data_IF_269973122506
#
_entry.id   IF_269973122506
#
_cell.length_a   1.000
_cell.length_b   1.000
_cell.length_c   1.000
_cell.angle_alpha   90.00
_cell.angle_beta   90.00
_cell.angle_gamma   90.00
#
_symmetry.space_group_name_H-M   'P 1'
#
loop_
_entity.id
_entity.type
_entity.pdbx_description
1 polymer ?
#
# COMPACT_ATOMS: atom_id res chain seq x y z
N UNK A 1 7.19 -6.73 -7.05
CA UNK A 1 7.31 -8.29 -6.58
C UNK A 1 8.58 -8.64 -5.85
N UNK A 2 9.51 -8.95 -5.61
CA UNK A 2 11.04 -9.05 -5.49
C UNK A 2 10.79 -8.88 -3.56
N UNK A 3 10.11 -6.96 -3.40
CA UNK A 3 10.11 -6.81 -2.30
C UNK A 3 8.97 -7.49 -1.30
N UNK A 4 7.85 -8.03 -2.33
CA UNK A 4 6.69 -8.93 -1.74
C UNK A 4 6.87 -10.16 -1.45
N UNK A 5 8.29 -10.80 -1.62
CA UNK A 5 8.82 -11.84 -1.66
C UNK A 5 7.85 -13.03 -2.66
N UNK A 6 7.08 -12.52 -3.71
CA UNK A 6 6.49 -13.12 -4.68
C UNK A 6 7.48 -13.51 -6.02
N UNK A 7 8.37 -13.35 -5.93
CA UNK A 7 9.57 -13.38 -7.02
C UNK A 7 11.00 -13.07 -6.36
N UNK A 8 11.72 -14.58 -6.61
CA UNK A 8 13.09 -14.20 -6.35
C UNK A 8 14.18 -13.18 -7.43
N UNK A 9 14.87 -12.63 -6.83
CA UNK A 9 15.94 -12.11 -7.75
C UNK A 9 16.75 -12.70 -8.02
N UNK A 10 17.04 -12.34 -9.51
CA UNK A 10 18.46 -12.93 -10.27
C UNK A 10 19.83 -12.71 -9.73
N UNK A 11 19.79 -11.95 -9.40
CA UNK A 11 21.13 -11.23 -8.06
C UNK A 11 21.09 -10.41 -7.34
N UNK A 12 21.97 -10.21 -6.10
CA UNK A 12 21.42 -9.11 -5.05
C UNK A 12 21.27 -9.86 -3.55
N UNK A 13 20.78 -9.15 -2.90
CA UNK A 13 19.99 -9.40 -1.60
C UNK A 13 19.39 -8.28 -1.53
N UNK A 14 18.07 -8.82 -0.49
CA UNK A 14 16.77 -8.14 -0.18
C UNK A 14 16.99 -8.41 1.52
N UNK A 15 16.60 -7.55 2.58
CA UNK A 15 16.56 -7.90 3.95
C UNK A 15 15.64 -6.63 4.02
N UNK A 16 14.50 -7.47 4.79
CA UNK A 16 13.35 -6.67 5.37
C UNK A 16 13.19 -6.95 7.06
N UNK A 17 13.44 -5.82 8.03
CA UNK A 17 13.00 -6.14 9.57
C UNK A 17 14.58 -7.36 9.93
N UNK A 18 15.56 -6.97 9.36
CA UNK A 18 16.78 -8.20 9.29
C UNK A 18 16.52 -9.14 9.04
N UNK A 19 15.25 -9.42 8.39
CA UNK A 19 15.49 -11.16 8.10
C UNK A 19 15.68 -10.68 6.34
N UNK A 20 16.57 -12.24 5.55
CA UNK A 20 16.46 -12.13 4.43
C UNK A 20 15.45 -12.65 3.43
N UNK A 21 15.12 -12.14 1.93
CA UNK A 21 13.73 -12.35 1.99
C UNK A 21 13.82 -13.42 0.99
N UNK A 22 14.76 -13.87 0.65
CA UNK A 22 15.10 -15.33 -0.13
C UNK A 22 14.81 -16.46 1.25
N UNK A 23 15.52 -16.53 2.20
CA UNK A 23 15.46 -17.79 3.28
C UNK A 23 14.81 -17.89 4.41
N UNK A 24 13.43 -16.34 4.33
CA UNK A 24 13.26 -16.32 5.89
C UNK A 24 11.96 -15.66 5.20
N UNK A 25 11.42 -15.96 3.84
CA UNK A 25 9.93 -15.63 3.39
C UNK A 25 8.76 -15.44 4.73
N UNK A 26 8.60 -16.69 5.19
CA UNK A 26 7.70 -16.86 6.63
C UNK A 26 7.54 -16.06 7.39
N UNK A 27 9.24 -15.11 8.04
CA UNK A 27 9.49 -14.46 8.77
C UNK A 27 8.43 -13.22 8.63
N UNK A 28 8.95 -12.64 7.12
CA UNK A 28 8.51 -11.44 6.24
C UNK A 28 7.30 -10.90 6.19
N UNK A 29 6.73 -12.30 5.89
CA UNK A 29 5.02 -12.30 5.11
C UNK A 29 4.33 -11.42 6.27
N UNK A 30 4.41 -11.93 7.30
CA UNK A 30 3.40 -11.38 8.23
C UNK A 30 3.57 -9.55 8.70
N UNK A 31 4.82 -9.64 8.53
CA UNK A 31 5.09 -8.00 8.66
C UNK A 31 4.84 -7.36 7.48
N UNK A 32 4.28 -7.46 6.28
CA UNK A 32 3.73 -6.72 4.46
C UNK A 32 2.32 -6.86 4.82
N UNK A 33 2.10 -5.67 4.49
CA UNK A 33 0.91 -4.74 3.63
C UNK A 33 0.78 -4.71 2.37
N UNK A 34 0.28 -5.35 1.35
CA UNK A 34 0.63 -5.41 0.17
C UNK A 34 -0.41 -4.76 -0.91
N UNK A 35 -0.66 -3.84 -1.60
CA UNK A 35 -1.72 -3.49 -2.30
C UNK A 35 -1.77 -3.72 -3.83
N UNK A 36 -1.79 -4.14 -4.73
CA UNK A 36 -1.50 -4.20 -5.76
C UNK A 36 -2.70 -3.84 -6.65
N UNK A 37 -2.16 -3.76 -8.10
CA UNK A 37 -3.54 -3.70 -9.37
C UNK A 37 -4.75 -4.34 -9.06
N UNK A 38 -4.10 -6.02 -8.46
CA UNK A 38 -5.13 -6.68 -7.97
C UNK A 38 -5.45 -6.73 -6.60
N UNK A 39 -6.92 -6.25 -6.32
CA UNK A 39 -7.59 -6.13 -4.84
C UNK A 39 -7.68 -6.91 -4.31
N UNK A 40 -7.60 -8.95 -5.19
CA UNK A 40 -7.50 -10.00 -4.50
C UNK A 40 -8.77 -9.92 -3.22
N UNK A 41 -9.87 -9.49 -3.46
CA UNK A 41 -10.64 -9.41 -3.10
C UNK A 41 -11.79 -10.59 -3.89
N UNK A 42 -12.93 -11.41 -2.99
CA UNK A 42 -13.44 -12.67 -2.90
C UNK A 42 -15.19 -11.35 -3.50
N UNK A 43 -15.49 -11.61 -4.97
CA UNK A 43 -16.98 -10.47 -5.23
C UNK A 43 -17.85 -10.76 -4.50
N UNK A 44 -18.44 -12.44 -4.21
CA UNK A 44 -19.23 -13.16 -3.88
C UNK A 44 -19.12 -12.93 -2.33
N UNK A 45 -18.60 -12.21 -1.52
CA UNK A 45 -18.19 -12.49 -0.30
C UNK A 45 -18.27 -10.95 0.16
N UNK A 46 -18.83 -10.60 1.20
CA UNK A 46 -19.41 -9.19 1.87
C UNK A 46 -18.19 -8.43 2.58
N UNK A 47 -17.76 -7.29 2.18
CA UNK A 47 -16.60 -6.38 2.77
C UNK A 47 -16.53 -7.17 4.14
N UNK A 48 -16.98 -7.35 4.80
CA UNK A 48 -16.77 -8.17 6.17
C UNK A 48 -16.53 -9.42 6.21
N UNK A 49 -16.97 -10.09 5.58
CA UNK A 49 -16.49 -11.34 5.30
C UNK A 49 -15.27 -11.45 4.68
N UNK A 50 -14.21 -11.07 3.97
CA UNK A 50 -13.34 -10.44 3.17
C UNK A 50 -12.60 -10.33 4.10
N UNK A 51 -12.63 -9.00 5.06
CA UNK A 51 -11.65 -9.08 6.23
C UNK A 51 -11.55 -9.85 7.03
N UNK A 52 -12.86 -10.35 7.29
CA UNK A 52 -12.90 -11.70 8.38
C UNK A 52 -12.18 -13.30 7.76
N UNK A 53 -11.93 -13.28 6.63
CA UNK A 53 -11.10 -14.35 6.12
C UNK A 53 -9.83 -13.66 6.01
N UNK A 54 -9.40 -12.73 6.06
CA UNK A 54 -7.81 -12.29 5.66
C UNK A 54 -7.61 -12.31 7.12
N UNK A 55 -8.02 -11.71 8.41
CA UNK A 55 -7.96 -11.40 9.68
C UNK A 55 -7.76 -13.12 10.46
N UNK A 56 -8.06 -14.00 10.19
CA UNK A 56 -8.26 -15.46 10.29
C UNK A 56 -7.00 -15.87 9.83
N UNK A 57 -6.75 -15.12 8.10
CA UNK A 57 -5.53 -15.83 7.87
C UNK A 57 -4.42 -15.40 8.36
N UNK A 58 -4.35 -14.24 8.83
CA UNK A 58 -3.25 -13.54 9.74
C UNK A 58 -2.80 -13.32 11.17
N UNK A 59 -3.95 -14.09 11.67
CA UNK A 59 -4.42 -14.59 12.79
C UNK A 59 -4.26 -12.94 14.08
N UNK A 60 -5.59 -12.39 13.31
CA UNK A 60 -5.22 -10.96 14.33
C UNK A 60 -6.12 -10.80 15.29
N UNK A 61 -5.46 -10.65 16.38
CA UNK A 61 -6.33 -10.54 17.26
C UNK A 61 -7.78 -9.71 17.63
N UNK A 62 -8.50 -9.66 18.63
CA UNK A 62 -9.87 -9.13 18.70
C UNK A 62 -10.50 -9.05 17.03
N UNK A 63 -10.27 -9.58 16.15
CA UNK A 63 -10.71 -9.53 14.83
C UNK A 63 -11.89 -8.80 14.23
N UNK A 64 -13.07 -8.92 15.31
CA UNK A 64 -14.29 -7.94 14.95
C UNK A 64 -14.12 -6.26 15.15
N UNK A 65 -13.25 -6.10 16.13
CA UNK A 65 -13.02 -4.77 16.65
C UNK A 65 -12.49 -4.33 15.53
N UNK A 66 -11.09 -5.34 15.00
CA UNK A 66 -10.24 -4.48 14.07
C UNK A 66 -11.11 -4.83 13.12
N UNK A 67 -11.70 -5.13 12.49
CA UNK A 67 -12.30 -5.40 11.15
C UNK A 67 -13.50 -3.51 11.14
N UNK A 68 -14.16 -3.55 11.67
CA UNK A 68 -14.63 -2.40 12.49
C UNK A 68 -13.46 -0.82 12.22
N UNK A 69 -12.63 -1.08 13.04
CA UNK A 69 -11.73 -0.11 12.89
C UNK A 69 -10.81 0.42 11.17
N UNK A 70 -10.82 -0.70 10.63
CA UNK A 70 -9.85 -0.55 9.32
C UNK A 70 -11.36 -0.09 8.35
N UNK A 71 -12.34 -0.67 8.28
CA UNK A 71 -13.99 0.15 7.92
C UNK A 71 -13.78 1.31 8.01
N UNK A 72 -13.83 1.49 9.00
CA UNK A 72 -13.96 3.28 9.46
C UNK A 72 -13.06 3.63 8.91
N UNK A 73 -11.51 3.62 8.81
CA UNK A 73 -10.47 4.34 8.53
C UNK A 73 -10.22 4.16 7.50
N UNK A 74 -10.77 3.61 6.48
CA UNK A 74 -11.10 3.48 5.00
C UNK A 74 -12.77 4.27 4.30
N UNK A 75 -13.09 4.67 5.65
CA UNK A 75 -14.50 5.12 5.32
C UNK A 75 -15.25 4.32 4.61
N UNK A 76 -15.80 3.06 4.23
CA UNK A 76 -16.62 2.13 3.84
C UNK A 76 -17.71 1.01 5.07
N UNK A 77 -17.72 1.49 6.69
CA UNK A 77 -18.00 0.78 7.32
C UNK A 77 -19.72 0.92 7.07
N UNK A 78 -20.16 1.41 6.19
CA UNK A 78 -21.60 1.50 6.11
C UNK A 78 -22.11 0.46 4.99
N UNK A 79 -20.91 -0.06 3.97
CA UNK A 79 -21.32 -0.98 3.37
C UNK A 79 -20.38 -2.53 3.70
N UNK A 80 -20.52 -2.63 5.24
CA UNK A 80 -20.19 -3.75 5.70
C UNK A 80 -20.03 -4.79 5.00
N UNK A 81 -21.57 -4.90 5.10
CA UNK A 81 -22.70 -6.50 4.97
C UNK A 81 -22.89 -6.48 3.40
N UNK A 82 -22.31 -5.13 2.39
CA UNK A 82 -22.90 -5.54 0.96
C UNK A 82 -21.66 -6.46 0.27
N UNK A 83 -22.22 -7.67 -0.58
CA UNK A 83 -21.41 -8.30 -1.63
C UNK A 83 -20.50 -7.38 -2.58
N UNK A 84 -18.78 -7.43 -2.13
CA UNK A 84 -18.30 -6.60 -3.08
C UNK A 84 -18.41 -6.86 -4.62
N UNK A 85 -18.58 -7.60 -5.26
CA UNK A 85 -19.28 -7.86 -6.64
C UNK A 85 -20.35 -6.34 -6.94
N UNK A 86 -20.68 -5.78 -6.06
CA UNK A 86 -21.74 -4.86 -6.16
C UNK A 86 -21.28 -3.22 -6.46
N UNK A 87 -19.68 -3.05 -5.29
CA UNK A 87 -18.98 -2.48 -5.33
C UNK A 87 -18.47 -1.64 -6.81
N UNK A 88 -18.61 -0.25 -6.60
CA UNK A 88 -17.63 0.49 -7.27
C UNK A 88 -16.24 0.21 -7.24
N UNK A 89 -15.36 0.50 -8.15
CA UNK A 89 -14.05 0.53 -8.38
C UNK A 89 -13.38 1.37 -7.08
N UNK A 90 -13.49 2.24 -7.03
CA UNK A 90 -13.55 3.02 -5.78
C UNK A 90 -13.88 2.24 -4.32
N UNK A 91 -14.71 1.52 -3.88
CA UNK A 91 -15.07 0.86 -3.24
C UNK A 91 -14.74 0.04 -2.74
N UNK A 92 -14.11 -0.56 -4.14
CA UNK A 92 -13.48 -2.01 -3.95
C UNK A 92 -11.66 -1.77 -3.50
N UNK A 93 -11.27 -0.43 -4.19
CA UNK A 93 -9.73 0.16 -3.70
C UNK A 93 -9.88 0.27 -2.25
N UNK A 94 -11.13 1.03 -1.52
CA UNK A 94 -10.62 1.62 -0.36
C UNK A 94 -11.20 0.16 0.56
N UNK A 95 -11.66 -1.11 0.01
CA UNK A 95 -11.77 -2.30 1.13
C UNK A 95 -10.48 -2.97 1.00
N UNK A 96 -9.45 -3.00 -0.43
CA UNK A 96 -8.21 -3.66 -0.41
C UNK A 96 -7.43 -3.26 0.38
N UNK A 97 -7.24 -1.42 0.81
CA UNK A 97 -6.73 -1.00 1.10
C UNK A 97 -7.17 -1.21 2.74
N UNK A 98 -8.01 -1.36 3.49
CA UNK A 98 -8.95 -1.98 4.55
C UNK A 98 -8.14 -3.00 4.98
N UNK A 99 -8.34 -4.64 3.53
CA UNK A 99 -7.52 -5.78 3.86
C UNK A 99 -5.80 -5.32 3.93
N UNK A 100 -5.06 -4.24 3.22
CA UNK A 100 -4.03 -4.77 3.77
C UNK A 100 -3.39 -3.76 4.80
N UNK A 101 -4.14 -3.37 5.62
CA UNK A 101 -3.86 -2.56 6.77
C UNK A 101 -4.01 -3.46 8.40
N UNK A 102 -5.02 -4.57 7.57
CA UNK A 102 -5.73 -5.14 8.56
C UNK A 102 -5.10 -5.79 9.40
N UNK A 103 -3.76 -6.64 9.70
CA UNK A 103 -3.03 -6.96 10.54
C UNK A 103 -1.58 -6.39 11.05
N UNK A 104 -2.33 -5.21 10.75
CA UNK A 104 -0.99 -4.07 10.73
C UNK A 104 0.51 -3.93 10.95
N UNK A 105 0.64 -4.07 9.63
CA UNK A 105 2.28 -4.34 9.13
C UNK A 105 3.11 -3.49 9.09
N UNK A 106 4.42 -3.96 9.65
CA UNK A 106 5.51 -2.99 9.58
C UNK A 106 5.81 -2.02 8.64
N UNK A 107 5.87 -2.82 7.15
CA UNK A 107 5.90 -2.39 5.87
C UNK A 107 4.80 -2.02 4.99
N UNK A 108 4.76 -1.22 4.14
CA UNK A 108 3.06 -1.44 3.23
C UNK A 108 4.01 -1.07 2.37
N UNK A 109 3.49 -1.72 1.08
CA UNK A 109 4.38 -1.87 -0.21
C UNK A 109 2.93 -1.45 -1.17
N UNK A 110 2.77 -0.17 -2.05
CA UNK A 110 1.29 0.18 -2.34
C UNK A 110 1.58 0.52 -3.74
N UNK A 111 1.14 0.03 -4.40
CA UNK A 111 1.05 0.22 -6.21
C UNK A 111 -0.17 0.80 -6.77
N UNK A 112 0.10 2.19 -7.06
CA UNK A 112 -0.73 3.02 -7.19
C UNK A 112 -2.22 3.18 -6.46
N UNK A 113 -2.16 3.77 -4.97
CA UNK A 113 -3.00 3.17 -4.02
C UNK A 113 -4.37 4.12 -4.25
N UNK A 114 -3.78 5.53 -5.16
CA UNK A 114 -5.21 6.68 -5.47
C UNK A 114 -5.70 6.14 -6.74
N UNK A 115 -5.22 5.27 -7.02
CA UNK A 115 -6.38 5.10 -8.40
C UNK A 115 -7.55 4.48 -8.35
N UNK A 116 -8.36 5.44 -8.95
CA UNK A 116 -9.98 5.31 -8.56
C UNK A 116 -10.56 5.90 -7.73
N UNK A 117 -10.24 6.47 -6.60
CA UNK A 117 -10.82 7.36 -5.69
C UNK A 117 -11.32 8.48 -6.20
N UNK A 118 -12.39 9.17 -5.27
CA UNK A 118 -12.71 10.70 -5.57
C UNK A 118 -11.95 11.28 -4.48
N UNK A 119 -11.93 12.87 -4.66
CA UNK A 119 -10.92 13.04 -4.42
C UNK A 119 -11.20 13.44 -2.32
N UNK A 120 -12.37 13.49 -2.12
CA UNK A 120 -12.22 12.91 -0.45
C UNK A 120 -11.79 11.41 0.10
N UNK A 121 -11.96 10.54 -0.75
CA UNK A 121 -11.00 8.82 -0.39
C UNK A 121 -9.77 9.59 -0.43
N UNK A 122 -9.06 9.95 -1.64
CA UNK A 122 -8.02 10.41 -1.60
C UNK A 122 -7.24 11.37 -0.52
N UNK A 123 -7.76 12.05 0.06
CA UNK A 123 -7.50 13.29 1.38
C UNK A 123 -7.59 11.81 2.76
N UNK A 124 -8.70 11.27 2.49
CA UNK A 124 -8.88 10.48 3.47
C UNK A 124 -7.52 9.59 3.58
N UNK A 125 -7.31 8.48 2.43
CA UNK A 125 -6.04 7.60 2.41
C UNK A 125 -4.53 8.37 2.77
N UNK A 126 -4.46 10.00 2.30
CA UNK A 126 -3.46 10.62 3.09
C UNK A 126 -3.23 10.62 4.39
N UNK A 127 -4.36 10.82 4.89
CA UNK A 127 -4.33 11.48 6.14
C UNK A 127 -3.76 10.06 7.04
N UNK A 128 -4.20 8.79 6.25
CA UNK A 128 -3.96 7.52 7.37
C UNK A 128 -2.44 6.90 6.93
N UNK A 129 -1.83 7.30 5.88
CA UNK A 129 -0.61 6.91 5.39
C UNK A 129 0.28 7.98 6.37
N UNK A 130 -0.46 8.87 6.68
CA UNK A 130 0.62 10.13 7.60
C UNK A 130 0.58 8.89 8.85
N UNK A 131 -1.10 9.15 9.62
CA UNK A 131 -1.32 8.21 10.63
C UNK A 131 -0.02 6.97 10.62
N UNK A 132 -0.22 6.03 9.93
CA UNK A 132 0.43 4.91 9.52
C UNK A 132 2.18 4.88 10.11
N UNK A 133 2.84 6.01 9.30
CA UNK A 133 4.02 6.48 9.54
C UNK A 133 4.56 7.40 10.75
N UNK A 134 3.31 8.10 11.27
CA UNK A 134 3.71 8.38 12.69
C UNK A 134 4.07 7.22 13.53
N UNK A 135 3.04 6.06 13.23
CA UNK A 135 3.00 4.90 14.32
C UNK A 135 4.26 3.55 13.86
N UNK A 136 5.31 4.33 13.10
CA UNK A 136 6.52 3.98 12.74
C UNK A 136 6.25 2.93 11.34
N UNK A 137 5.57 2.42 11.11
CA UNK A 137 4.95 2.08 9.68
C UNK A 137 5.94 2.19 8.60
N UNK A 138 6.93 1.75 7.83
CA UNK A 138 7.51 2.17 6.77
C UNK A 138 6.56 1.57 5.55
N UNK A 139 6.62 3.11 4.36
CA UNK A 139 5.86 2.99 3.40
C UNK A 139 6.61 2.93 2.28
N UNK A 140 6.40 1.87 1.24
CA UNK A 140 7.35 2.20 -0.11
C UNK A 140 5.78 2.07 -1.37
N UNK A 141 5.60 3.45 -1.76
CA UNK A 141 4.51 3.75 -2.67
C UNK A 141 4.93 4.30 -4.25
N UNK A 142 4.35 3.37 -5.38
CA UNK A 142 4.93 3.74 -6.46
C UNK A 142 3.60 4.52 -7.02
N UNK A 143 3.44 5.50 -7.27
CA UNK A 143 2.89 6.67 -8.18
C UNK A 143 3.82 7.26 -9.42
N UNK A 144 2.72 7.87 -10.22
CA UNK A 144 2.97 8.52 -10.93
C UNK A 144 2.65 10.12 -10.79
N UNK A 145 1.93 10.70 -9.87
CA UNK A 145 1.81 11.57 -9.53
C UNK A 145 2.58 12.32 -8.50
N UNK A 146 3.35 13.34 -9.15
CA UNK A 146 5.17 13.88 -8.98
C UNK A 146 4.53 14.85 -7.87
N UNK A 147 3.38 15.82 -7.85
CA UNK A 147 3.31 16.59 -6.58
C UNK A 147 2.59 15.73 -5.42
N UNK A 148 1.88 14.92 -5.14
CA UNK A 148 1.74 13.92 -4.12
C UNK A 148 2.89 13.02 -3.81
N UNK A 149 4.09 12.96 -4.57
CA UNK A 149 5.30 11.88 -3.93
C UNK A 149 5.90 12.76 -3.17
N UNK A 150 6.12 14.40 -3.77
CA UNK A 150 6.46 15.60 -3.20
C UNK A 150 5.94 15.81 -1.60
N UNK A 151 4.57 15.85 -1.62
CA UNK A 151 3.78 16.37 -0.42
C UNK A 151 3.75 15.10 0.68
N UNK A 152 3.89 13.32 0.44
CA UNK A 152 4.05 12.62 1.30
C UNK A 152 5.23 11.88 1.95
N UNK A 153 6.40 11.97 0.86
CA UNK A 153 7.21 10.93 1.02
C UNK A 153 8.49 11.84 1.35
N UNK A 154 9.06 10.91 2.50
CA UNK A 154 10.91 11.72 2.99
C UNK A 154 11.79 11.71 1.81
N UNK A 155 11.70 10.42 1.06
CA UNK A 155 12.53 10.22 -0.61
C UNK A 155 11.94 9.83 -1.47
N UNK A 156 12.68 9.94 -2.99
CA UNK A 156 11.90 9.61 -4.07
C UNK A 156 12.74 8.57 -4.65
N UNK A 157 12.26 8.52 -5.49
CA UNK A 157 13.45 7.11 -6.36
C UNK A 157 12.84 7.40 -7.99
N UNK A 158 13.32 7.84 -8.87
CA UNK A 158 12.67 7.58 -10.11
C UNK A 158 13.57 6.61 -11.03
N UNK A 159 12.30 5.50 -11.66
CA UNK A 159 12.88 4.29 -11.95
C UNK A 159 12.57 4.66 -13.21
N UNK A 160 13.84 4.09 -14.28
CA UNK A 160 13.40 3.99 -15.80
C UNK A 160 14.39 2.84 -16.58
N UNK A 161 13.27 2.03 -17.27
CA UNK A 161 13.52 0.67 -17.54
C UNK A 161 14.41 -0.45 -16.91
N UNK A 162 13.78 -0.35 -15.65
CA UNK A 162 14.35 -1.29 -14.84
C UNK A 162 15.79 -0.85 -14.05
N UNK A 163 15.79 0.36 -13.69
CA UNK A 163 17.07 1.17 -13.29
C UNK A 163 16.83 2.24 -12.31
N UNK A 164 17.39 2.72 -11.28
CA UNK A 164 17.13 3.77 -10.80
C UNK A 164 17.81 4.90 -10.94
N UNK A 165 17.32 5.59 -11.11
CA UNK A 165 18.37 6.93 -12.48
C UNK A 165 18.49 8.30 -11.54
N UNK A 166 17.34 8.69 -10.67
CA UNK A 166 17.73 9.49 -9.21
C UNK A 166 16.99 8.24 -8.11
N UNK A 167 17.96 9.14 -7.05
CA UNK A 167 17.28 8.98 -5.44
C UNK A 167 17.71 10.30 -5.03
N UNK A 168 16.70 10.42 -4.10
CA UNK A 168 16.41 12.05 -3.39
C UNK A 168 15.93 12.20 -2.23
N UNK A 169 15.80 13.12 -1.60
CA UNK A 169 15.45 13.20 -0.35
C UNK A 169 14.05 14.32 -0.56
N UNK A 170 12.75 14.01 -0.15
CA UNK A 170 11.67 14.82 -0.86
C UNK A 170 11.78 16.24 -0.45
N UNK A 171 12.26 16.64 0.97
CA UNK A 171 12.58 18.27 1.59
C UNK A 171 14.05 18.66 0.35
N UNK A 172 14.94 18.65 -0.24
CA UNK A 172 15.44 18.95 -0.97
C UNK A 172 15.18 19.35 -2.86
N UNK A 173 14.01 18.93 -3.35
CA UNK A 173 12.97 18.98 -4.49
C UNK A 173 11.95 20.11 -4.38
N UNK A 174 11.98 20.84 -5.57
CA UNK A 174 10.55 21.56 -5.82
C UNK A 174 9.90 20.72 -6.74
N UNK A 175 8.64 20.83 -7.26
CA UNK A 175 8.05 20.24 -7.97
C UNK A 175 8.79 20.35 -9.10
N UNK A 176 9.31 21.79 -9.83
CA UNK A 176 10.11 22.24 -11.32
C UNK A 176 11.38 21.24 -11.51
N UNK A 177 11.84 21.04 -10.30
CA UNK A 177 13.39 20.21 -10.49
C UNK A 177 12.66 18.11 -10.37
N UNK A 178 11.50 18.24 -9.96
CA UNK A 178 11.58 16.85 -10.07
C UNK A 178 11.17 16.70 -11.13
N UNK A 179 9.89 17.32 -11.64
CA UNK A 179 9.66 17.21 -13.41
C UNK A 179 10.42 17.36 -14.17
N UNK A 180 12.20 18.11 -14.39
CA UNK A 180 12.97 18.42 -15.14
C UNK A 180 14.01 16.95 -14.80
N UNK A 181 13.92 16.33 -13.53
CA UNK A 181 14.69 14.92 -13.69
C UNK A 181 13.96 14.11 -14.33
N UNK A 182 12.62 13.87 -14.17
CA UNK A 182 11.55 13.03 -14.40
C UNK A 182 11.57 13.29 -15.91
N UNK A 183 11.35 14.29 -16.98
CA UNK A 183 11.54 14.55 -17.92
C UNK A 183 13.02 14.32 -18.83
N UNK A 184 13.93 14.66 -18.00
CA UNK A 184 15.26 14.30 -18.67
C UNK A 184 15.64 12.83 -18.77
N UNK A 185 14.84 11.72 -18.06
CA UNK A 185 15.16 10.32 -18.12
C UNK A 185 13.63 9.68 -18.82
N UNK A 186 12.75 10.19 -18.83
CA UNK A 186 11.37 9.12 -19.30
C UNK A 186 10.94 9.85 -20.53
N UNK A 187 11.09 10.94 -20.16
CA UNK A 187 10.32 11.84 -22.15
C UNK A 187 11.10 11.46 -23.08
#
# INVERSE_FOLDING_TARGET
>A
RILATLTRPSSGTVHIAGHNALRQADKIRPLLGVLSHRTFLYGQLTAWENLQFYGRMFGVPQLPRRIEEVLHMTGIERQSRQTVRTFSRGMQQRLAIARTILHDPALLLLDEPYTGLDQQAVSRLQDLLLQLCAQGCTIIMSTHDLHRALALCDAIAIQYRGKIVCMSQASGLDTQELEKIYGAHVG
#
